data_IF_517443368211
#
_entry.id   IF_517443368211
#
_cell.length_a   1.000
_cell.length_b   1.000
_cell.length_c   1.000
_cell.angle_alpha   90.00
_cell.angle_beta   90.00
_cell.angle_gamma   90.00
#
_symmetry.space_group_name_H-M   'P 1'
#
loop_
_entity.id
_entity.type
_entity.pdbx_description
1 polymer ?
#
# COMPACT_ATOMS: atom_id res chain seq x y z
N UNK A 1 -28.16 -1.05 -2.61
CA UNK A 1 -27.53 0.13 -3.17
C UNK A 1 -26.57 1.03 -2.92
N UNK A 2 -25.52 1.27 -4.06
CA UNK A 2 -24.62 2.15 -3.59
C UNK A 2 -25.08 3.16 -3.65
N UNK A 3 -24.59 3.77 -2.14
CA UNK A 3 -24.80 5.48 -1.82
C UNK A 3 -23.73 6.41 -2.92
N UNK A 4 -24.59 7.56 -3.85
CA UNK A 4 -24.11 8.04 -4.69
C UNK A 4 -22.79 8.60 -3.98
N UNK A 5 -21.22 8.42 -4.27
CA UNK A 5 -20.33 9.22 -3.39
C UNK A 5 -20.38 10.78 -3.43
N UNK A 6 -20.92 11.28 -2.24
CA UNK A 6 -20.65 12.58 -2.85
C UNK A 6 -20.24 13.46 -1.59
N UNK A 7 -19.00 13.61 -1.36
CA UNK A 7 -18.26 14.56 -0.42
C UNK A 7 -18.73 15.85 0.49
N UNK A 8 -20.35 16.30 -0.30
CA UNK A 8 -20.86 17.57 0.06
C UNK A 8 -20.57 17.86 1.38
N UNK A 9 -21.34 17.00 2.59
CA UNK A 9 -21.07 16.85 3.75
C UNK A 9 -20.05 16.37 4.81
N UNK A 10 -19.76 16.97 5.49
CA UNK A 10 -18.27 17.23 6.58
C UNK A 10 -19.06 15.20 7.02
N UNK A 11 -20.43 14.58 7.31
CA UNK A 11 -20.71 13.42 7.87
C UNK A 11 -19.99 12.34 6.99
N UNK A 12 -20.36 13.03 5.53
CA UNK A 12 -20.47 11.56 4.39
C UNK A 12 -18.60 11.41 4.15
N UNK A 13 -17.80 12.78 4.49
CA UNK A 13 -16.45 12.62 4.47
C UNK A 13 -15.68 11.98 5.45
N UNK A 14 -16.45 12.47 6.79
CA UNK A 14 -15.48 11.49 7.91
C UNK A 14 -16.24 9.55 8.13
N UNK A 15 -17.50 9.40 6.97
CA UNK A 15 -17.78 8.34 6.85
C UNK A 15 -17.21 7.59 5.69
N UNK A 16 -16.32 8.39 4.48
CA UNK A 16 -15.93 7.50 3.54
C UNK A 16 -14.16 7.40 4.34
N UNK A 17 -13.77 8.33 5.08
CA UNK A 17 -12.63 8.19 6.05
C UNK A 17 -12.25 6.88 6.84
N UNK A 18 -13.37 6.94 8.04
CA UNK A 18 -13.31 5.72 8.43
C UNK A 18 -13.50 4.60 7.87
N UNK A 19 -14.27 4.52 6.59
CA UNK A 19 -14.04 3.21 6.17
C UNK A 19 -13.02 2.74 5.43
N UNK A 20 -11.73 3.55 4.86
CA UNK A 20 -10.84 3.74 4.21
C UNK A 20 -9.49 4.00 4.85
N UNK A 21 -9.69 4.31 5.99
CA UNK A 21 -8.52 4.81 6.45
C UNK A 21 -7.47 4.11 6.57
N UNK A 22 -7.24 2.59 7.42
CA UNK A 22 -6.83 1.52 7.43
C UNK A 22 -6.23 1.17 6.13
N UNK A 23 -6.85 0.76 4.93
CA UNK A 23 -6.29 0.54 3.42
C UNK A 23 -5.42 1.50 3.36
N UNK A 24 -5.19 2.96 3.39
CA UNK A 24 -5.24 3.78 2.30
C UNK A 24 -3.57 4.02 3.59
N UNK A 25 -3.45 3.87 4.76
CA UNK A 25 -2.66 4.19 5.76
C UNK A 25 -1.61 2.55 5.27
N UNK A 26 -1.92 1.52 5.32
CA UNK A 26 -1.57 0.68 4.82
C UNK A 26 -0.54 0.68 3.44
N UNK A 27 -1.15 1.32 2.53
CA UNK A 27 -0.76 1.63 0.92
C UNK A 27 0.42 2.66 1.59
N UNK A 28 0.12 3.68 1.91
CA UNK A 28 1.34 4.97 2.32
C UNK A 28 2.39 3.90 2.88
N UNK A 29 2.32 3.55 4.09
CA UNK A 29 3.45 3.13 4.89
C UNK A 29 4.28 1.86 4.42
N UNK A 30 3.44 1.53 3.28
CA UNK A 30 4.32 -0.05 2.87
C UNK A 30 5.55 0.78 2.02
N UNK A 31 5.66 2.00 0.96
CA UNK A 31 6.26 2.74 1.10
C UNK A 31 6.98 3.28 1.45
N UNK A 32 6.26 4.16 2.37
CA UNK A 32 7.41 5.32 3.06
C UNK A 32 8.16 4.49 4.78
N UNK A 33 7.61 3.46 5.16
CA UNK A 33 8.00 3.00 6.09
C UNK A 33 8.45 3.11 7.65
N UNK A 34 8.17 4.80 7.16
CA UNK A 34 7.28 5.47 8.77
C UNK A 34 6.37 5.71 9.05
N UNK A 35 6.08 4.90 10.33
CA UNK A 35 4.40 4.83 10.94
C UNK A 35 3.87 6.51 10.83
N UNK A 36 4.59 7.63 11.62
CA UNK A 36 4.52 8.77 11.59
C UNK A 36 4.18 9.59 10.30
N UNK A 37 5.43 9.10 9.45
CA UNK A 37 5.10 10.14 8.05
C UNK A 37 4.00 9.47 7.20
N UNK A 38 3.34 8.63 7.35
CA UNK A 38 2.32 7.71 6.50
C UNK A 38 1.42 8.36 7.42
N UNK A 39 1.06 8.37 9.00
CA UNK A 39 -0.51 8.83 9.20
C UNK A 39 -0.23 10.41 8.64
N UNK A 40 0.80 11.43 8.78
CA UNK A 40 0.93 12.86 8.41
C UNK A 40 0.39 12.75 6.75
N UNK A 41 1.08 11.95 6.34
CA UNK A 41 0.60 12.17 4.32
C UNK A 41 -0.80 11.84 3.91
N UNK A 42 -1.00 11.02 4.80
CA UNK A 42 -2.23 10.12 4.73
C UNK A 42 -3.37 11.09 5.16
N UNK A 43 -3.09 11.89 6.55
CA UNK A 43 -4.01 13.42 6.81
C UNK A 43 -3.95 14.65 5.81
N UNK A 44 -2.82 15.07 5.48
CA UNK A 44 -2.66 15.94 4.83
C UNK A 44 -3.55 15.40 2.77
N UNK A 45 -3.24 13.93 2.71
CA UNK A 45 -4.22 13.87 1.44
C UNK A 45 -5.56 13.90 1.79
N UNK A 46 -6.27 14.14 3.25
CA UNK A 46 -7.52 13.90 3.21
C UNK A 46 -8.35 15.29 3.07
N UNK A 47 -6.87 16.12 3.89
CA UNK A 47 -7.62 17.41 3.71
C UNK A 47 -7.45 18.34 2.58
N UNK A 48 -6.05 17.66 1.50
CA UNK A 48 -6.40 18.36 0.34
C UNK A 48 -7.74 17.52 -0.43
N UNK A 49 -8.05 16.74 -0.23
CA UNK A 49 -9.18 15.92 -1.11
C UNK A 49 -10.76 16.96 -0.74
N UNK A 50 -10.81 16.75 0.90
CA UNK A 50 -11.83 18.08 1.30
C UNK A 50 -11.91 19.42 0.82
N UNK A 51 -10.75 19.72 0.48
CA UNK A 51 -10.45 21.43 0.25
C UNK A 51 -10.93 21.60 -1.31
N UNK A 52 -10.30 20.40 -1.82
CA UNK A 52 -10.88 20.25 -3.31
C UNK A 52 -11.99 19.87 -3.48
N UNK A 53 -13.44 19.29 -2.56
CA UNK A 53 -14.25 18.40 -3.03
C UNK A 53 -15.31 18.77 -3.86
N UNK A 54 -15.54 20.51 -4.24
CA UNK A 54 -16.55 21.18 -4.83
C UNK A 54 -15.70 20.44 -6.66
N UNK A 55 -14.25 20.73 -6.71
CA UNK A 55 -13.48 20.36 -8.05
C UNK A 55 -14.15 18.37 -8.63
N UNK A 56 -14.46 18.21 -8.04
CA UNK A 56 -14.66 16.77 -8.09
C UNK A 56 -16.32 16.66 -8.82
N UNK A 57 -16.06 15.50 -10.01
CA UNK A 57 -17.73 15.21 -10.18
C UNK A 57 -18.27 14.38 -8.71
N UNK A 58 -19.30 14.52 -9.49
CA UNK A 58 -19.71 13.34 -8.32
C UNK A 58 -19.81 11.57 -8.62
N UNK A 59 -19.63 11.24 -9.87
CA UNK A 59 -19.37 10.02 -10.32
C UNK A 59 -17.69 10.06 -10.23
N UNK A 60 -17.27 10.68 -10.10
CA UNK A 60 -15.88 10.09 -9.67
C UNK A 60 -15.31 9.37 -8.72
N UNK A 61 -14.21 8.56 -9.25
CA UNK A 61 -13.89 7.15 -8.20
C UNK A 61 -13.02 7.64 -6.89
N UNK A 62 -13.97 8.59 -6.29
CA UNK A 62 -13.26 9.03 -4.60
C UNK A 62 -12.17 8.34 -4.18
N UNK A 63 -11.99 7.05 -4.55
CA UNK A 63 -10.76 5.99 -3.48
C UNK A 63 -9.60 6.24 -4.16
N UNK A 64 -9.65 6.52 -5.89
CA UNK A 64 -8.42 6.51 -6.75
C UNK A 64 -8.12 7.66 -6.73
N UNK A 65 -8.89 8.65 -6.60
CA UNK A 65 -8.31 10.25 -6.13
C UNK A 65 -7.81 10.30 -5.35
N UNK A 66 -8.10 9.89 -3.70
CA UNK A 66 -6.98 9.73 -2.52
C UNK A 66 -5.94 9.24 -2.85
N UNK A 67 -5.85 7.82 -3.31
CA UNK A 67 -4.72 7.01 -3.61
C UNK A 67 -4.27 8.19 -4.12
N UNK A 68 -4.61 9.20 -5.26
CA UNK A 68 -3.11 9.56 -6.62
C UNK A 68 -2.90 10.64 -5.61
N UNK A 69 -3.52 11.34 -4.65
CA UNK A 69 -2.63 12.11 -3.52
C UNK A 69 -2.20 11.69 -2.98
N UNK A 70 -2.30 10.66 -2.16
CA UNK A 70 -1.58 10.03 -1.43
C UNK A 70 0.08 9.71 -1.76
N UNK A 71 -0.41 8.94 -3.09
CA UNK A 71 0.70 8.52 -4.81
C UNK A 71 1.91 9.90 -4.63
N UNK A 72 1.08 10.85 -4.75
CA UNK A 72 2.26 12.09 -5.00
C UNK A 72 2.77 12.58 -4.02
N UNK A 73 1.90 12.87 -2.54
CA UNK A 73 3.07 13.03 -1.66
C UNK A 73 4.04 11.84 -1.02
N UNK A 74 3.60 10.44 -1.18
CA UNK A 74 4.87 9.77 -1.31
C UNK A 74 6.02 9.90 -1.94
N UNK A 75 5.47 9.96 -3.24
CA UNK A 75 6.57 9.94 -4.31
C UNK A 75 7.43 11.39 -3.84
N UNK A 76 6.89 12.47 -3.65
CA UNK A 76 7.87 13.97 -3.28
C UNK A 76 8.38 13.49 -1.94
N UNK A 77 8.01 12.73 -0.78
CA UNK A 77 8.41 12.82 0.49
C UNK A 77 9.71 11.17 0.11
N UNK A 78 9.92 10.41 -0.73
CA UNK A 78 10.72 9.72 -0.93
C UNK A 78 12.07 10.14 -1.59
N UNK A 79 11.56 11.43 -3.20
CA UNK A 79 11.86 12.13 -3.32
C UNK A 79 13.12 12.65 -2.58
N UNK A 80 12.69 13.54 -1.31
CA UNK A 80 13.52 13.94 -0.53
C UNK A 80 14.41 13.19 0.67
N UNK A 81 13.53 11.87 0.57
CA UNK A 81 14.61 11.26 1.23
C UNK A 81 15.95 10.52 0.45
N UNK A 82 15.48 10.35 -1.04
CA UNK A 82 16.59 9.92 -1.66
C UNK A 82 17.94 11.11 -2.20
N UNK A 83 17.34 12.75 -2.38
CA UNK A 83 18.10 13.58 -1.94
C UNK A 83 19.49 13.24 -1.18
N UNK A 84 18.65 13.30 0.24
CA UNK A 84 19.11 13.00 1.32
C UNK A 84 20.25 12.04 1.74
N UNK A 85 19.74 10.89 1.44
CA UNK A 85 20.85 9.77 1.01
C UNK A 85 21.77 9.70 0.20
N UNK A 86 21.67 10.51 -0.69
CA UNK A 86 22.75 10.73 -1.92
C UNK A 86 23.67 11.71 -1.59
N UNK A 87 23.42 12.86 -0.36
CA UNK A 87 24.46 13.57 0.10
C UNK A 87 25.04 12.86 1.48
N UNK A 88 24.62 11.78 2.18
CA UNK A 88 25.33 11.25 3.30
C UNK A 88 26.73 10.65 3.11
N UNK A 89 27.23 10.40 1.84
CA UNK A 89 27.91 9.82 1.08
C UNK A 89 28.97 8.37 1.74
N UNK A 90 27.93 7.99 2.27
CA UNK A 90 28.62 6.61 2.42
C UNK A 90 27.34 5.72 2.10
N UNK A 91 27.85 4.67 1.82
CA UNK A 91 27.74 3.30 0.98
C UNK A 91 26.33 2.37 1.57
N UNK A 92 25.51 2.69 1.33
CA UNK A 92 24.70 1.74 1.50
C UNK A 92 24.04 1.54 -0.02
N UNK A 93 24.46 0.87 -1.19
CA UNK A 93 24.07 0.32 -2.76
C UNK A 93 22.80 -0.66 -2.16
N UNK A 94 22.56 -0.94 -1.11
CA UNK A 94 21.10 -1.83 -1.12
C UNK A 94 19.94 -0.75 -0.74
N UNK A 95 19.82 0.03 0.34
CA UNK A 95 19.26 1.35 0.82
C UNK A 95 18.96 2.00 -0.45
N UNK A 96 19.85 2.54 -1.00
CA UNK A 96 19.64 3.17 -2.31
C UNK A 96 18.70 2.41 -3.53
N UNK A 97 19.06 1.08 -3.56
CA UNK A 97 18.32 0.01 -4.85
C UNK A 97 17.38 -0.24 -3.99
N UNK A 98 16.57 -0.35 -2.84
CA UNK A 98 15.65 -0.53 -1.71
C UNK A 98 14.64 0.64 -1.92
N UNK A 99 15.18 1.99 -2.02
CA UNK A 99 14.46 2.92 -2.49
C UNK A 99 14.17 3.33 -3.67
N UNK A 100 15.12 2.88 -4.67
CA UNK A 100 14.65 2.77 -6.22
C UNK A 100 13.65 2.18 -6.52
N UNK A 101 13.44 1.32 -5.95
CA UNK A 101 12.77 0.40 -6.11
C UNK A 101 11.30 0.60 -5.33
N UNK A 102 11.45 1.37 -4.09
CA UNK A 102 9.95 1.91 -4.22
C UNK A 102 9.29 2.77 -4.57
N UNK A 103 10.46 3.96 -5.37
CA UNK A 103 9.95 4.66 -5.93
C UNK A 103 9.57 4.53 -7.24
N UNK A 104 10.25 3.07 -8.17
CA UNK A 104 9.78 2.69 -9.53
C UNK A 104 8.64 2.15 -8.95
N UNK A 105 8.11 1.44 -8.50
CA UNK A 105 7.17 0.73 -8.13
C UNK A 105 5.59 1.53 -7.47
N UNK A 106 5.99 2.85 -6.95
CA UNK A 106 5.01 3.28 -6.62
C UNK A 106 4.69 4.59 -7.90
N UNK A 107 5.55 4.76 -8.77
CA UNK A 107 5.53 5.44 -10.23
C UNK A 107 4.47 4.71 -10.87
N UNK A 108 4.85 3.47 -10.91
CA UNK A 108 4.00 2.30 -11.99
C UNK A 108 2.63 2.02 -11.27
N UNK A 109 2.19 2.36 -10.25
CA UNK A 109 0.74 2.80 -9.81
C UNK A 109 0.04 3.22 -10.32
N UNK A 110 -1.13 2.43 -10.66
CA UNK A 110 -2.53 2.75 -11.14
C UNK A 110 -3.82 2.95 -10.25
N UNK A 111 -3.48 4.46 -9.86
CA UNK A 111 -4.54 4.16 -8.44
C UNK A 111 -5.85 3.86 -8.95
N UNK A 112 -6.53 3.89 -9.74
CA UNK A 112 -8.12 2.91 -10.55
C UNK A 112 -7.95 1.36 -10.67
N UNK A 113 -6.85 1.18 -11.38
CA UNK A 113 -6.29 -0.37 -10.83
C UNK A 113 -6.29 -1.77 -9.46
N UNK A 114 -5.77 -0.12 -7.95
CA UNK A 114 -5.88 -0.79 -6.98
C UNK A 114 -7.10 -0.75 -6.32
N UNK A 115 -8.08 -0.42 -6.40
CA UNK A 115 -9.16 -0.54 -5.94
C UNK A 115 -10.30 -1.38 -6.92
N UNK A 116 -9.70 -1.74 -8.16
CA UNK A 116 -10.45 -2.79 -8.64
C UNK A 116 -10.70 -4.46 -8.21
N UNK A 117 -12.35 -4.16 -7.81
CA UNK A 117 -12.56 -5.48 -6.89
C UNK A 117 -12.01 -6.79 -7.35
N UNK A 118 -11.66 -6.92 -9.15
CA UNK A 118 -11.17 -7.90 -9.78
C UNK A 118 -9.83 -8.12 -9.19
N UNK A 119 -8.98 -7.24 -9.07
CA UNK A 119 -7.46 -7.85 -8.37
C UNK A 119 -7.11 -8.40 -7.03
N UNK A 120 -8.68 -7.62 -6.08
CA UNK A 120 -9.07 -7.89 -4.73
C UNK A 120 -9.56 -9.06 -4.67
N UNK A 121 -10.64 -9.56 -5.64
CA UNK A 121 -10.79 -11.38 -5.55
C UNK A 121 -9.89 -12.07 -6.18
N UNK A 122 -8.57 -11.89 -7.02
CA UNK A 122 -8.12 -12.39 -7.14
C UNK A 122 -6.74 -12.72 -6.27
N UNK A 123 -6.37 -11.87 -5.17
CA UNK A 123 -5.51 -11.57 -3.88
C UNK A 123 -6.35 -12.32 -3.09
N UNK A 124 -7.44 -12.55 -2.84
CA UNK A 124 -8.36 -12.89 -2.18
C UNK A 124 -8.10 -14.88 -2.63
N UNK A 125 -8.66 -15.15 -3.71
CA UNK A 125 -8.37 -16.24 -4.26
C UNK A 125 -6.94 -16.99 -4.07
N UNK A 126 -5.86 -16.25 -4.51
CA UNK A 126 -4.75 -16.71 -4.17
C UNK A 126 -4.31 -17.09 -2.73
N UNK A 127 -4.42 -16.27 -1.73
CA UNK A 127 -4.39 -16.55 -0.64
C UNK A 127 -4.78 -17.88 -0.11
N UNK A 128 -6.14 -18.39 -0.44
CA UNK A 128 -7.09 -19.42 -0.53
C UNK A 128 -6.17 -20.74 -0.68
N UNK A 129 -5.66 -20.46 -1.69
CA UNK A 129 -4.76 -21.51 -2.27
C UNK A 129 -3.59 -21.74 -1.59
N UNK A 130 -3.00 -20.93 -0.45
CA UNK A 130 -1.88 -21.20 -0.16
C UNK A 130 -1.95 -22.17 1.11
N UNK A 131 -0.90 -22.90 1.91
CA UNK A 131 -0.87 -23.65 2.90
C UNK A 131 -1.33 -23.01 4.02
N UNK A 132 -2.52 -23.15 5.05
CA UNK A 132 -2.61 -22.36 6.02
C UNK A 132 -1.87 -21.68 6.62
N UNK A 133 -0.34 -22.14 7.14
CA UNK A 133 0.54 -21.78 8.11
C UNK A 133 1.14 -20.39 7.06
N UNK A 134 1.66 -20.69 5.74
CA UNK A 134 2.21 -19.55 4.56
C UNK A 134 1.03 -18.48 4.91
N UNK A 135 -0.25 -18.85 4.67
CA UNK A 135 -1.83 -17.77 4.64
C UNK A 135 -1.33 -16.85 6.01
N UNK A 136 -1.35 -17.46 7.11
CA UNK A 136 -1.41 -16.89 8.24
C UNK A 136 -0.20 -15.82 8.91
N UNK A 137 0.93 -16.30 7.89
CA UNK A 137 2.32 -15.45 8.65
C UNK A 137 2.26 -14.42 7.18
N UNK A 138 1.77 -14.81 6.12
CA UNK A 138 1.27 -13.78 5.23
C UNK A 138 1.05 -12.56 5.34
N UNK A 139 -0.67 -12.71 6.22
CA UNK A 139 -1.81 -12.11 6.71
C UNK A 139 -1.02 -11.21 7.93
N UNK A 140 -0.60 -11.98 8.98
CA UNK A 140 0.65 -11.37 10.48
C UNK A 140 1.36 -10.17 9.69
N UNK A 141 2.08 -10.54 8.37
CA UNK A 141 3.30 -9.80 8.40
C UNK A 141 2.42 -9.02 7.39
N UNK A 142 1.71 -8.17 6.20
CA UNK A 142 1.71 -7.52 5.56
C UNK A 142 0.10 -6.95 5.94
N UNK A 143 -0.67 -7.66 6.71
CA UNK A 143 -2.05 -6.95 6.95
C UNK A 143 -1.69 -6.55 8.46
N UNK A 144 -1.13 -6.82 9.13
CA UNK A 144 -1.10 -6.25 10.50
C UNK A 144 0.43 -5.87 10.90
N UNK A 145 1.02 -5.56 9.66
CA UNK A 145 2.38 -5.10 9.43
C UNK A 145 3.48 -5.70 11.20
N UNK A 146 3.19 -6.67 11.33
CA UNK A 146 3.61 -7.70 12.80
C UNK A 146 5.17 -7.95 12.35
N UNK A 147 6.20 -7.38 12.98
CA UNK A 147 7.77 -7.57 12.47
C UNK A 147 7.79 -9.09 12.68
N UNK A 148 8.65 -9.61 11.88
CA UNK A 148 9.40 -10.81 11.08
C UNK A 148 9.28 -11.90 12.68
N UNK A 149 10.20 -11.07 13.51
CA UNK A 149 10.47 -11.35 14.83
C UNK A 149 9.19 -11.49 15.56
N UNK A 150 8.52 -10.35 16.11
CA UNK A 150 7.47 -11.17 16.57
C UNK A 150 6.52 -12.06 15.89
N UNK A 151 6.82 -12.19 14.81
CA UNK A 151 5.70 -13.79 13.97
C UNK A 151 6.48 -14.42 14.68
N UNK A 152 7.99 -14.90 14.65
CA UNK A 152 8.55 -15.81 14.97
C UNK A 152 8.04 -16.54 16.53
N UNK A 153 8.58 -15.59 17.73
CA UNK A 153 8.15 -15.58 18.57
C UNK A 153 6.80 -16.58 18.58
N UNK A 154 5.97 -15.31 18.52
CA UNK A 154 4.08 -15.59 18.76
C UNK A 154 3.84 -17.13 18.35
N UNK A 155 4.43 -17.03 16.96
CA UNK A 155 3.88 -18.61 16.41
C UNK A 155 5.22 -19.97 16.60
N UNK A 156 6.19 -19.66 17.45
CA UNK A 156 6.88 -20.71 18.06
C UNK A 156 8.14 -21.19 16.88
N UNK A 157 8.33 -20.53 16.11
CA UNK A 157 8.93 -20.59 14.60
C UNK A 157 10.58 -20.08 14.39
N UNK A 158 11.34 -20.13 13.63
CA UNK A 158 12.21 -19.35 13.68
C UNK A 158 12.00 -18.32 12.56
N UNK A 159 13.16 -16.69 12.73
CA UNK A 159 12.69 -15.73 11.88
C UNK A 159 13.24 -16.34 10.28
N UNK A 160 14.16 -17.21 10.28
CA UNK A 160 13.84 -18.15 8.90
C UNK A 160 12.87 -18.78 8.18
N UNK A 161 12.40 -19.38 8.72
CA UNK A 161 11.24 -20.09 8.75
C UNK A 161 9.71 -19.27 8.45
N UNK A 162 9.79 -18.27 8.80
CA UNK A 162 8.67 -16.97 8.90
C UNK A 162 9.13 -16.41 7.25
N UNK A 163 10.57 -15.82 7.17
CA UNK A 163 11.09 -15.93 5.56
C UNK A 163 10.73 -16.27 4.73
N UNK A 164 11.02 -18.01 5.11
CA UNK A 164 10.73 -18.80 4.16
C UNK A 164 9.28 -19.07 3.62
N UNK A 165 8.23 -19.00 4.33
CA UNK A 165 6.76 -18.84 4.55
C UNK A 165 6.72 -17.70 3.61
N UNK A 166 6.88 -16.62 4.01
CA UNK A 166 6.81 -15.22 3.29
C UNK A 166 6.99 -15.21 1.96
N UNK A 167 8.43 -15.81 1.54
CA UNK A 167 8.72 -15.93 0.14
C UNK A 167 7.81 -16.60 -0.49
N UNK A 168 7.28 -18.26 -0.37
CA UNK A 168 6.14 -18.85 -0.38
C UNK A 168 5.02 -18.16 -1.03
N UNK A 169 4.00 -17.32 -0.11
CA UNK A 169 3.38 -16.64 -0.36
C UNK A 169 3.58 -15.97 -1.27
N UNK A 170 4.35 -15.17 -1.54
CA UNK A 170 5.32 -13.71 -2.87
C UNK A 170 5.12 -14.48 -3.88
N UNK A 171 5.34 -16.15 -4.02
CA UNK A 171 5.96 -16.43 -5.18
C UNK A 171 4.37 -16.90 -6.04
N UNK A 172 3.45 -17.48 -5.06
CA UNK A 172 1.95 -17.59 -5.41
C UNK A 172 1.18 -16.40 -6.01
N UNK A 173 1.50 -15.52 -5.17
CA UNK A 173 0.67 -14.11 -5.42
C UNK A 173 1.47 -14.05 -7.05
N UNK A 174 2.69 -13.67 -7.08
CA UNK A 174 3.11 -13.23 -8.59
C UNK A 174 2.42 -14.20 -9.50
N UNK A 175 2.38 -15.73 -9.36
CA UNK A 175 2.17 -16.48 -10.50
C UNK A 175 0.58 -16.01 -10.77
N UNK A 176 -0.27 -15.71 -9.73
CA UNK A 176 -2.08 -15.54 -9.94
C UNK A 176 -2.24 -13.97 -10.39
N UNK A 177 -1.30 -13.49 -9.97
CA UNK A 177 -1.25 -11.84 -10.66
C UNK A 177 -0.23 -11.43 -11.68
N UNK A 178 -0.28 -12.80 -12.79
CA UNK A 178 1.25 -12.52 -13.52
C UNK A 178 -0.12 -11.71 -15.06
N UNK A 179 -1.00 -11.33 -15.23
CA UNK A 179 -1.47 -10.78 -15.96
C UNK A 179 -2.11 -9.71 -15.97
N UNK A 180 -1.99 -9.14 -14.48
CA UNK A 180 -1.98 -8.00 -14.35
C UNK A 180 -0.98 -7.18 -13.97
N UNK A 181 0.13 -7.85 -13.47
CA UNK A 181 1.43 -7.42 -13.40
C UNK A 181 2.41 -7.03 -14.65
N UNK A 182 1.77 -7.34 -16.04
CA UNK A 182 2.19 -7.57 -17.25
C UNK A 182 1.80 -5.67 -17.68
N UNK A 183 1.04 -5.15 -17.33
CA UNK A 183 1.09 -3.78 -17.59
C UNK A 183 1.91 -2.55 -17.37
N UNK A 184 3.03 -2.85 -16.67
CA UNK A 184 4.16 -2.31 -16.20
C UNK A 184 5.56 -2.23 -16.97
N UNK A 185 5.42 -3.42 -17.72
CA UNK A 185 7.08 -3.57 -18.68
C UNK A 185 6.32 -3.37 -20.25
N UNK A 186 5.64 -2.14 -20.64
CA UNK A 186 5.83 -2.11 -22.10
C UNK A 186 6.13 -0.37 -22.11
#
# INVERSE_FOLDING_TARGET
>A
MPQPNNLHTMDTFTRFFQENQERFLSFAYSYIRNKVEAEDILMESMIALWENREKWKNDSNLQALLLTIIKNKALNHLAHEQVRLRAEDDINTHRQRELDLRISTLEACEPDMIFNTEIQHIVRKALLKMPEQSRNIFILSRYQNTPNRMIAEKLGISIKSVEFHITKALKILRTELKDYLISILL
#
